data_IF_310406320769
#
_entry.id   IF_310406320769
#
_cell.length_a   1.000
_cell.length_b   1.000
_cell.length_c   1.000
_cell.angle_alpha   90.00
_cell.angle_beta   90.00
_cell.angle_gamma   90.00
#
_symmetry.space_group_name_H-M   'P 1'
#
loop_
_entity.id
_entity.type
_entity.pdbx_description
1 polymer ?
#
# COMPACT_ATOMS: atom_id res chain seq x y z
N UNK A 1 -17.51 -4.90 -15.57
CA UNK A 1 -17.67 -3.32 -15.49
C UNK A 1 -16.46 -3.41 -14.90
N UNK A 2 -15.60 -2.27 -15.16
CA UNK A 2 -14.58 -1.84 -13.88
C UNK A 2 -14.83 0.06 -13.82
N UNK A 3 -15.16 -0.04 -12.59
CA UNK A 3 -15.26 1.24 -12.12
C UNK A 3 -13.72 1.99 -11.51
N UNK A 4 -13.42 2.92 -11.97
CA UNK A 4 -12.18 3.56 -11.59
C UNK A 4 -11.75 4.71 -10.96
N UNK A 5 -11.08 4.85 -9.97
CA UNK A 5 -11.06 5.66 -9.21
C UNK A 5 -11.54 7.16 -9.49
N UNK A 6 -11.65 8.08 -10.69
CA UNK A 6 -12.22 8.82 -11.22
C UNK A 6 -13.58 8.70 -11.57
N UNK A 7 -14.41 7.22 -10.94
CA UNK A 7 -15.76 7.72 -11.50
C UNK A 7 -16.18 6.92 -12.42
N UNK A 8 -14.94 7.13 -13.81
CA UNK A 8 -15.56 6.60 -15.10
C UNK A 8 -15.44 5.08 -15.15
N UNK A 9 -15.81 4.54 -16.19
CA UNK A 9 -16.28 2.69 -16.08
C UNK A 9 -15.50 2.37 -17.69
N UNK A 10 -14.87 1.19 -17.58
CA UNK A 10 -14.25 0.34 -18.73
C UNK A 10 -15.66 -1.23 -18.52
N UNK A 11 -15.49 -1.72 -19.55
CA UNK A 11 -16.03 -3.11 -19.60
C UNK A 11 -15.19 -4.14 -20.61
N UNK A 12 -14.71 -5.35 -19.72
CA UNK A 12 -13.95 -6.50 -20.33
C UNK A 12 -15.05 -7.75 -20.48
N UNK A 13 -14.81 -8.27 -21.99
CA UNK A 13 -16.10 -8.63 -22.05
C UNK A 13 -14.94 -10.25 -22.22
N UNK A 14 -15.89 -11.52 -21.97
CA UNK A 14 -15.68 -13.06 -21.99
C UNK A 14 -16.35 -13.65 -22.05
N UNK A 15 -16.45 -14.75 -23.64
CA UNK A 15 -17.34 -15.39 -23.86
C UNK A 15 -17.38 -17.28 -23.33
N UNK A 16 -18.13 -17.09 -22.31
CA UNK A 16 -18.49 -18.82 -21.44
C UNK A 16 -18.13 -19.55 -21.97
N UNK A 17 -16.55 -20.87 -21.68
CA UNK A 17 -16.85 -21.90 -22.46
C UNK A 17 -17.87 -22.98 -21.65
N UNK A 18 -18.25 -24.11 -22.61
CA UNK A 18 -18.75 -25.01 -21.57
C UNK A 18 -18.09 -25.53 -20.73
N UNK A 19 -17.12 -25.35 -20.51
CA UNK A 19 -16.40 -26.29 -19.31
C UNK A 19 -16.65 -25.03 -17.97
N UNK A 20 -16.81 -23.59 -18.47
CA UNK A 20 -16.61 -22.84 -17.43
C UNK A 20 -17.60 -22.69 -17.18
N UNK A 21 -18.93 -23.02 -18.04
CA UNK A 21 -20.35 -22.92 -17.46
C UNK A 21 -20.64 -24.47 -16.12
N UNK A 22 -19.99 -25.74 -17.00
CA UNK A 22 -20.34 -27.18 -15.92
C UNK A 22 -19.46 -26.42 -14.99
N UNK A 23 -18.33 -25.84 -14.71
CA UNK A 23 -17.15 -25.34 -13.69
C UNK A 23 -18.21 -24.51 -12.51
N UNK A 24 -19.36 -23.44 -13.02
CA UNK A 24 -19.35 -22.46 -12.14
C UNK A 24 -18.64 -21.65 -12.01
N UNK A 25 -18.15 -21.44 -12.97
CA UNK A 25 -16.77 -20.21 -12.79
C UNK A 25 -15.76 -20.02 -13.82
N UNK A 26 -15.72 -18.46 -14.46
CA UNK A 26 -14.40 -18.30 -14.97
C UNK A 26 -13.68 -17.57 -14.64
N UNK A 27 -12.31 -17.21 -15.22
CA UNK A 27 -11.41 -16.76 -14.80
C UNK A 27 -10.96 -15.45 -15.72
N UNK A 28 -11.74 -14.39 -15.42
CA UNK A 28 -11.68 -13.61 -16.42
C UNK A 28 -10.50 -12.21 -16.14
N UNK A 29 -9.31 -12.00 -17.33
CA UNK A 29 -8.17 -11.15 -16.68
C UNK A 29 -8.59 -9.91 -16.48
N UNK A 30 -8.43 -8.79 -16.03
CA UNK A 30 -8.78 -6.89 -16.21
C UNK A 30 -7.25 -6.72 -16.95
N UNK A 31 -7.30 -6.76 -18.08
CA UNK A 31 -6.25 -5.99 -18.87
C UNK A 31 -5.36 -4.76 -18.16
N UNK A 32 -3.98 -4.56 -17.98
CA UNK A 32 -3.61 -3.79 -17.31
C UNK A 32 -3.85 -2.51 -17.69
N UNK A 33 -4.32 -2.20 -18.88
CA UNK A 33 -4.62 -0.80 -19.80
C UNK A 33 -6.00 -0.24 -18.49
N UNK A 34 -6.76 -0.98 -18.35
CA UNK A 34 -7.97 -0.36 -17.72
C UNK A 34 -7.78 -0.20 -16.00
N UNK A 35 -6.41 -0.54 -15.63
CA UNK A 35 -6.20 -0.39 -14.26
C UNK A 35 -4.72 0.93 -14.35
N UNK A 36 -4.93 1.55 -14.66
CA UNK A 36 -3.94 2.70 -14.99
C UNK A 36 -3.64 3.80 -13.65
N UNK A 37 -4.33 3.95 -13.15
CA UNK A 37 -4.16 5.13 -12.02
C UNK A 37 -4.38 4.14 -10.48
N UNK A 38 -3.70 5.03 -9.70
CA UNK A 38 -3.72 4.75 -8.10
C UNK A 38 -4.85 4.78 -7.76
N UNK A 39 -5.66 4.20 -6.84
CA UNK A 39 -6.91 4.37 -6.36
C UNK A 39 -7.56 3.32 -6.03
N UNK A 40 -8.81 3.56 -5.68
CA UNK A 40 -9.74 2.41 -5.53
C UNK A 40 -10.41 2.30 -6.86
N UNK A 41 -10.36 1.09 -7.03
CA UNK A 41 -11.61 0.68 -8.27
C UNK A 41 -12.85 -0.38 -7.75
N UNK A 42 -13.43 -0.37 -8.29
CA UNK A 42 -15.02 -1.54 -7.88
C UNK A 42 -15.14 -2.43 -9.17
N UNK A 43 -15.35 -3.48 -9.34
CA UNK A 43 -15.54 -4.58 -10.22
C UNK A 43 -16.77 -5.33 -9.68
N UNK A 44 -17.96 -5.08 -11.18
CA UNK A 44 -19.32 -6.39 -10.75
C UNK A 44 -19.53 -6.76 -12.47
N UNK A 45 -20.00 -8.02 -12.26
CA UNK A 45 -19.90 -9.13 -13.55
C UNK A 45 -21.67 -8.95 -13.72
N UNK A 46 -21.84 -9.12 -15.02
CA UNK A 46 -23.31 -9.49 -15.54
C UNK A 46 -23.06 -10.28 -16.76
N UNK A 47 -23.78 -11.70 -16.58
CA UNK A 47 -23.95 -12.44 -17.62
C UNK A 47 -24.96 -11.82 -18.76
N UNK A 48 -24.82 -11.84 -20.15
CA UNK A 48 -26.07 -12.08 -21.36
C UNK A 48 -26.12 -13.22 -22.17
N UNK A 49 -27.25 -14.03 -22.55
CA UNK A 49 -27.00 -14.81 -23.14
C UNK A 49 -27.78 -13.73 -24.94
N UNK A 50 -27.18 -15.19 -26.06
CA UNK A 50 -27.11 -14.77 -27.35
C UNK A 50 -28.67 -13.98 -27.93
N UNK A 51 -29.65 -14.67 -26.74
CA UNK A 51 -31.10 -13.55 -26.80
C UNK A 51 -31.24 -12.86 -26.43
N UNK A 52 -29.92 -11.92 -25.46
CA UNK A 52 -30.22 -10.67 -25.07
C UNK A 52 -30.81 -10.83 -23.32
N UNK A 53 -30.68 -11.96 -22.70
CA UNK A 53 -31.47 -11.67 -21.47
C UNK A 53 -30.19 -11.56 -20.80
N UNK A 54 -30.36 -11.03 -19.95
CA UNK A 54 -29.17 -10.56 -18.56
C UNK A 54 -29.38 -10.60 -17.30
N UNK A 55 -28.33 -11.73 -16.21
CA UNK A 55 -28.52 -11.76 -15.18
C UNK A 55 -28.55 -10.85 -13.94
N UNK A 56 -28.69 -9.57 -14.48
CA UNK A 56 -27.83 -8.12 -14.07
C UNK A 56 -26.71 -8.29 -13.52
N UNK A 57 -26.49 -7.04 -12.96
CA UNK A 57 -25.08 -7.01 -12.42
C UNK A 57 -24.88 -7.44 -11.12
N UNK A 58 -24.51 -8.38 -10.60
CA UNK A 58 -23.71 -9.04 -9.28
C UNK A 58 -23.14 -7.93 -8.31
N UNK A 59 -23.18 -8.25 -6.97
CA UNK A 59 -22.45 -6.80 -5.85
C UNK A 59 -21.05 -6.93 -6.25
N UNK A 60 -20.62 -5.42 -6.01
CA UNK A 60 -19.31 -5.20 -6.31
C UNK A 60 -18.35 -5.71 -5.45
N UNK A 61 -17.34 -5.73 -6.18
CA UNK A 61 -15.39 -6.27 -5.37
C UNK A 61 -14.94 -4.80 -5.66
N UNK A 62 -14.46 -4.32 -4.37
CA UNK A 62 -13.30 -3.18 -4.50
C UNK A 62 -12.17 -3.84 -4.71
N UNK A 63 -11.07 -3.47 -5.23
CA UNK A 63 -9.32 -3.35 -4.78
C UNK A 63 -9.17 -2.07 -4.78
N UNK A 64 -7.14 -2.07 -4.58
CA UNK A 64 -6.34 -0.80 -4.28
C UNK A 64 -5.82 -1.01 -5.39
N UNK A 65 -5.21 -0.08 -6.39
CA UNK A 65 -4.39 -0.10 -6.80
C UNK A 65 -3.01 0.80 -6.20
N UNK A 66 -2.19 0.64 -5.94
CA UNK A 66 -0.76 1.34 -5.44
C UNK A 66 0.14 0.75 -6.17
N UNK A 67 1.19 1.87 -6.70
CA UNK A 67 2.56 1.88 -7.19
C UNK A 67 3.23 2.68 -7.10
N UNK A 68 2.97 3.53 -5.72
CA UNK A 68 4.22 4.25 -5.64
C UNK A 68 4.98 3.49 -4.77
N UNK A 69 6.64 3.91 -4.98
CA UNK A 69 7.57 3.08 -4.07
C UNK A 69 7.80 4.50 -3.47
N UNK A 70 7.72 4.41 -1.68
CA UNK A 70 8.48 4.81 -0.39
C UNK A 70 9.88 5.36 -1.21
N UNK A 71 10.06 6.94 -0.71
CA UNK A 71 11.32 7.50 -1.51
C UNK A 71 11.41 7.60 -3.10
N UNK A 72 10.74 7.38 -3.58
CA UNK A 72 10.32 7.53 -5.14
C UNK A 72 10.04 8.99 -5.17
N UNK A 73 10.73 9.97 -5.74
CA UNK A 73 10.54 11.06 -5.04
C UNK A 73 9.87 11.83 -7.04
N UNK A 74 10.59 11.31 -7.91
CA UNK A 74 9.74 11.68 -9.46
C UNK A 74 9.24 10.59 -10.07
N UNK A 75 9.31 9.67 -9.74
CA UNK A 75 7.82 8.62 -9.80
C UNK A 75 8.70 7.45 -11.65
N UNK A 76 9.79 8.04 -11.40
CA UNK A 76 11.03 6.67 -12.26
C UNK A 76 10.71 4.90 -12.22
N UNK A 77 10.54 4.95 -10.88
CA UNK A 77 10.41 3.59 -10.19
C UNK A 77 11.64 3.26 -9.50
N UNK A 78 12.61 4.54 -9.21
CA UNK A 78 13.68 4.09 -8.84
C UNK A 78 13.97 5.07 -7.04
N UNK A 79 14.37 4.50 -6.13
CA UNK A 79 14.27 4.93 -4.89
C UNK A 79 15.24 6.57 -5.18
N UNK A 80 15.20 7.80 -4.57
CA UNK A 80 15.67 8.57 -4.47
C UNK A 80 16.48 9.19 -3.12
N UNK A 81 15.46 8.71 -2.16
CA UNK A 81 15.72 9.06 -0.91
C UNK A 81 15.25 8.10 0.43
N UNK A 82 15.68 7.62 1.19
CA UNK A 82 15.63 6.57 2.13
C UNK A 82 14.80 7.62 3.75
N UNK A 83 14.58 6.82 4.48
CA UNK A 83 14.42 7.39 5.69
C UNK A 83 16.17 7.62 6.72
N UNK A 84 15.40 8.54 7.35
CA UNK A 84 17.06 8.77 8.00
C UNK A 84 16.51 9.25 9.64
N UNK A 85 17.36 8.67 10.55
CA UNK A 85 16.80 8.10 12.12
C UNK A 85 17.77 9.30 12.41
N UNK A 86 17.05 10.00 13.36
CA UNK A 86 17.45 11.30 14.18
C UNK A 86 17.40 10.76 15.89
N UNK A 87 18.18 10.93 16.87
CA UNK A 87 17.89 10.53 17.97
C UNK A 87 18.21 11.68 18.74
N UNK A 88 17.46 12.24 18.81
CA UNK A 88 18.07 13.99 19.88
C UNK A 88 18.62 13.99 21.16
N UNK A 89 18.41 12.72 21.76
CA UNK A 89 18.87 12.42 23.40
C UNK A 89 20.47 12.04 23.32
N UNK A 90 20.49 11.05 22.27
CA UNK A 90 22.04 10.57 22.28
C UNK A 90 23.09 12.08 21.70
N UNK A 91 23.28 12.91 21.79
CA UNK A 91 23.96 13.88 21.58
C UNK A 91 25.59 13.65 22.79
N UNK A 92 24.89 13.51 24.17
CA UNK A 92 25.52 13.73 25.22
C UNK A 92 25.72 12.09 25.44
N UNK A 93 24.94 11.18 24.75
CA UNK A 93 24.50 9.50 25.26
C UNK A 93 23.22 9.40 26.01
N UNK A 94 22.73 8.30 25.94
CA UNK A 94 21.65 8.11 26.77
C UNK A 94 21.63 7.84 28.17
N UNK A 95 21.38 8.24 29.05
CA UNK A 95 21.27 7.95 30.41
C UNK A 95 20.29 7.10 31.13
N UNK A 96 20.64 6.78 32.13
CA UNK A 96 19.72 5.77 33.21
C UNK A 96 17.89 6.39 33.23
N UNK A 97 18.16 7.46 33.18
CA UNK A 97 16.62 8.05 33.46
C UNK A 97 16.33 8.25 31.81
N UNK A 98 16.58 8.50 30.70
CA UNK A 98 16.12 8.28 29.60
C UNK A 98 16.11 6.94 28.92
N UNK A 99 16.34 6.27 29.64
CA UNK A 99 16.17 4.45 29.61
C UNK A 99 15.16 4.22 29.95
N UNK A 100 14.37 5.15 30.97
CA UNK A 100 13.02 4.74 31.93
C UNK A 100 12.00 4.72 30.80
N UNK A 101 11.63 5.20 29.43
CA UNK A 101 10.48 5.42 29.01
C UNK A 101 11.33 4.95 27.15
N UNK A 102 12.48 4.00 27.35
CA UNK A 102 12.59 4.24 25.68
C UNK A 102 13.39 5.16 25.19
N UNK A 103 14.32 5.09 23.88
CA UNK A 103 14.91 5.73 23.38
C UNK A 103 13.84 6.08 22.45
N UNK A 104 13.61 7.80 22.30
CA UNK A 104 12.89 8.73 21.38
C UNK A 104 13.83 8.68 19.95
N UNK A 105 13.17 8.19 19.04
CA UNK A 105 14.04 8.82 17.62
C UNK A 105 13.00 9.45 16.80
N UNK A 106 13.40 10.47 16.02
CA UNK A 106 12.41 11.01 15.04
C UNK A 106 13.37 10.82 13.42
N UNK A 107 12.50 9.96 12.53
CA UNK A 107 12.42 9.32 11.43
C UNK A 107 12.12 10.16 10.22
N UNK A 108 12.49 10.62 9.64
CA UNK A 108 12.07 10.67 8.07
C UNK A 108 11.81 10.31 7.06
N UNK A 109 10.46 10.65 6.76
CA UNK A 109 9.23 10.14 6.10
C UNK A 109 9.17 10.48 4.91
N UNK A 110 10.09 10.22 3.73
CA UNK A 110 10.30 10.22 2.21
C UNK A 110 8.91 10.55 1.72
N UNK A 111 9.20 11.08 0.64
CA UNK A 111 7.68 11.56 -0.27
C UNK A 111 7.93 10.15 -1.35
N UNK A 112 6.55 9.63 -1.57
CA UNK A 112 5.60 8.20 -2.00
C UNK A 112 5.43 7.09 -0.82
N UNK A 113 5.78 7.76 0.34
CA UNK A 113 5.12 6.84 1.64
C UNK A 113 3.84 7.49 1.39
N UNK A 114 2.94 6.23 1.95
CA UNK A 114 1.42 6.30 2.47
C UNK A 114 1.48 6.02 3.61
N UNK A 115 0.18 6.34 4.04
CA UNK A 115 -0.50 5.79 5.58
C UNK A 115 -0.80 4.11 5.65
N UNK A 116 -0.26 3.55 6.44
CA UNK A 116 -0.87 2.36 6.21
C UNK A 116 0.83 1.62 6.46
N UNK A 117 1.58 2.60 5.42
CA UNK A 117 2.90 1.68 5.29
C UNK A 117 3.70 1.31 6.68
N UNK A 118 4.83 0.64 6.56
CA UNK A 118 5.33 0.01 7.58
C UNK A 118 6.39 0.87 7.71
N UNK A 119 7.08 1.30 8.89
CA UNK A 119 8.46 1.67 9.27
C UNK A 119 9.26 1.31 10.05
N UNK A 120 10.02 0.31 9.62
CA UNK A 120 11.11 -0.85 10.47
C UNK A 120 12.18 0.04 10.87
N UNK A 121 12.54 -0.10 12.23
CA UNK A 121 13.98 0.85 12.68
C UNK A 121 14.57 -0.52 13.02
N UNK A 122 15.25 -0.84 12.62
CA UNK A 122 16.75 -2.04 12.85
C UNK A 122 17.81 -1.33 13.87
N UNK A 123 17.59 -1.80 15.09
CA UNK A 123 18.49 -1.52 16.48
C UNK A 123 19.57 -2.52 16.55
N UNK A 124 20.88 -2.00 16.05
CA UNK A 124 21.78 -3.07 16.30
C UNK A 124 22.70 -3.12 17.10
N UNK A 125 23.01 -3.94 18.19
CA UNK A 125 23.55 -3.99 19.66
C UNK A 125 24.72 -4.26 19.79
N UNK A 126 25.45 -3.94 21.08
CA UNK A 126 26.69 -4.32 21.47
C UNK A 126 27.48 -5.60 20.42
N UNK A 127 26.54 -6.70 21.09
CA UNK A 127 27.33 -7.90 20.54
C UNK A 127 26.97 -8.42 19.14
N UNK A 128 26.46 -7.49 18.45
CA UNK A 128 25.91 -7.59 17.10
C UNK A 128 24.55 -8.30 16.60
N UNK A 129 24.09 -8.09 17.47
CA UNK A 129 22.85 -9.29 17.52
C UNK A 129 21.76 -7.86 17.44
N UNK A 130 20.72 -7.88 16.06
CA UNK A 130 19.58 -7.13 16.02
C UNK A 130 18.20 -7.17 16.61
N UNK A 131 17.41 -6.22 16.60
CA UNK A 131 16.01 -6.29 17.11
C UNK A 131 15.25 -5.23 15.82
N UNK A 132 14.22 -5.45 16.00
CA UNK A 132 13.22 -4.61 14.90
C UNK A 132 12.51 -3.98 16.10
N UNK A 133 12.00 -2.83 15.01
CA UNK A 133 10.94 -2.42 15.46
C UNK A 133 9.96 -1.38 14.71
N UNK A 134 8.51 -1.95 14.49
CA UNK A 134 7.26 -1.45 13.77
C UNK A 134 7.02 -0.55 14.02
N UNK A 135 6.48 0.24 13.27
CA UNK A 135 5.84 1.49 13.46
C UNK A 135 4.59 1.63 12.20
N UNK A 136 3.51 1.63 11.77
CA UNK A 136 2.53 2.01 10.95
C UNK A 136 2.49 3.39 10.96
N UNK A 137 2.84 4.08 9.76
CA UNK A 137 2.43 5.69 9.40
C UNK A 137 1.24 5.67 9.09
N UNK A 138 0.94 6.84 9.98
CA UNK A 138 -0.29 7.49 9.75
C UNK A 138 -0.61 8.81 8.85
N UNK A 139 -1.41 9.17 8.19
CA UNK A 139 -1.41 10.09 7.41
C UNK A 139 -1.24 11.42 7.58
N UNK A 140 -1.05 11.79 9.05
CA UNK A 140 -0.58 12.88 9.55
C UNK A 140 1.02 13.03 9.83
N UNK A 141 1.75 11.55 9.98
CA UNK A 141 2.99 11.46 9.58
C UNK A 141 3.88 11.75 7.94
N UNK A 142 3.33 11.29 7.09
CA UNK A 142 3.38 11.02 5.74
C UNK A 142 3.66 12.58 5.57
N UNK A 143 2.27 13.49 5.82
CA UNK A 143 1.79 14.58 5.75
C UNK A 143 2.83 15.47 6.07
N UNK A 144 3.26 15.30 7.67
CA UNK A 144 4.23 16.26 8.51
C UNK A 144 5.97 15.85 7.48
N UNK A 145 6.11 14.73 6.73
CA UNK A 145 7.17 14.26 6.42
C UNK A 145 7.89 13.75 7.68
N UNK A 146 7.64 12.90 8.44
CA UNK A 146 8.35 12.74 9.88
C UNK A 146 7.31 11.77 10.43
N UNK A 147 7.79 11.03 11.30
CA UNK A 147 7.70 10.08 12.25
C UNK A 147 8.51 9.97 13.74
N UNK A 148 7.73 10.11 14.78
CA UNK A 148 8.37 9.68 16.18
C UNK A 148 8.31 8.33 16.51
N UNK A 149 9.54 7.67 16.97
CA UNK A 149 9.37 6.38 17.20
C UNK A 149 10.07 5.67 18.43
N UNK A 150 9.64 5.49 19.24
CA UNK A 150 10.52 5.57 20.45
C UNK A 150 11.03 3.57 20.79
N UNK A 151 12.02 3.41 20.87
CA UNK A 151 12.57 2.19 20.71
C UNK A 151 12.50 1.76 21.98
N UNK A 152 12.37 0.44 22.80
CA UNK A 152 11.42 0.46 23.66
C UNK A 152 12.68 -0.67 24.66
#
# INVERSE_FOLDING_TARGET
>A
TVTKPDGTTDTVEHTLTADEVTAGKAAVTIPADKVTADGQYSVTAEITDPAGNTSGQGQPTDFTVDTQIPGDTDGDGVVDATPVVTIPEAADGVNAEELKDGVQTEVTVPKGSAAGDTLTLTVTKPDGTTDTVEHTLTADEVTAGKADVTIP
#
